data_IF_306462758777
#
_entry.id   IF_306462758777
#
_cell.length_a   1.000
_cell.length_b   1.000
_cell.length_c   1.000
_cell.angle_alpha   90.00
_cell.angle_beta   90.00
_cell.angle_gamma   90.00
#
_symmetry.space_group_name_H-M   'P 1'
#
loop_
_entity.id
_entity.type
_entity.pdbx_description
1 polymer ?
#
# COMPACT_ATOMS: atom_id res chain seq x y z
N UNK A 1 2.64 -15.08 49.69
CA UNK A 1 2.50 -15.15 47.73
C UNK A 1 2.41 -14.26 47.48
N UNK A 2 3.69 -14.10 46.89
CA UNK A 2 4.09 -12.55 45.76
C UNK A 2 3.55 -12.82 44.22
N UNK A 3 2.30 -12.70 43.87
CA UNK A 3 2.05 -12.67 42.54
C UNK A 3 2.97 -11.91 41.87
N UNK A 4 3.60 -12.55 40.85
CA UNK A 4 4.36 -12.46 39.61
C UNK A 4 3.72 -11.43 39.09
N UNK A 5 3.85 -10.10 38.74
CA UNK A 5 3.45 -9.35 38.16
C UNK A 5 3.64 -9.84 36.38
N UNK A 6 4.72 -10.45 36.14
CA UNK A 6 5.23 -11.03 34.77
C UNK A 6 4.35 -11.75 33.97
N UNK A 7 3.24 -12.35 34.97
CA UNK A 7 2.16 -13.24 33.82
C UNK A 7 1.59 -12.36 33.73
N UNK A 8 1.78 -11.92 32.22
CA UNK A 8 0.96 -11.59 31.05
C UNK A 8 1.36 -11.03 29.52
N UNK A 9 2.42 -10.50 29.66
CA UNK A 9 2.51 -11.13 27.99
C UNK A 9 3.00 -12.11 27.06
N UNK A 10 1.33 -12.15 26.83
CA UNK A 10 1.13 -13.43 26.01
C UNK A 10 1.78 -13.06 24.89
N UNK A 11 3.17 -13.65 24.42
CA UNK A 11 3.98 -13.52 22.92
C UNK A 11 3.05 -13.91 21.90
N UNK A 12 2.55 -12.78 21.68
CA UNK A 12 1.64 -12.98 20.18
C UNK A 12 2.26 -12.93 18.86
N UNK A 13 2.28 -13.80 18.15
CA UNK A 13 2.94 -14.12 17.01
C UNK A 13 3.26 -12.72 16.30
N UNK A 14 4.00 -11.86 16.16
CA UNK A 14 3.95 -10.45 15.56
C UNK A 14 4.69 -11.48 13.98
N UNK A 15 5.14 -11.82 13.82
CA UNK A 15 6.08 -12.51 12.57
C UNK A 15 4.65 -12.24 11.18
N UNK A 16 3.77 -12.09 11.37
CA UNK A 16 2.42 -12.22 9.69
C UNK A 16 2.95 -10.46 10.11
N UNK A 17 2.35 -9.46 11.33
CA UNK A 17 2.32 -8.18 10.80
C UNK A 17 3.63 -7.79 10.89
N UNK A 18 4.40 -8.42 11.25
CA UNK A 18 5.97 -7.72 10.41
C UNK A 18 6.19 -8.29 9.06
N UNK A 19 5.66 -9.39 8.29
CA UNK A 19 5.87 -9.77 6.90
C UNK A 19 5.31 -8.82 5.98
N UNK A 20 3.73 -8.77 6.67
CA UNK A 20 2.98 -7.46 6.11
C UNK A 20 3.73 -6.07 6.28
N UNK A 21 4.67 -5.24 7.05
CA UNK A 21 5.05 -4.35 7.02
C UNK A 21 6.14 -4.41 6.11
N UNK A 22 6.81 -5.28 6.38
CA UNK A 22 7.94 -5.55 5.07
C UNK A 22 7.46 -5.52 3.78
N UNK A 23 6.61 -6.61 3.07
CA UNK A 23 5.64 -6.10 1.79
C UNK A 23 5.64 -4.61 1.93
N UNK A 24 4.91 -4.15 2.71
CA UNK A 24 4.46 -3.18 2.32
C UNK A 24 5.55 -2.35 1.89
N UNK A 25 6.37 -2.28 2.97
CA UNK A 25 6.82 -0.93 2.62
C UNK A 25 8.38 -1.87 1.44
N UNK A 26 8.73 -2.78 1.46
CA UNK A 26 9.57 -3.01 -0.18
C UNK A 26 8.49 -2.28 -1.48
N UNK A 27 7.36 -2.73 -1.54
CA UNK A 27 7.10 -2.42 -2.47
C UNK A 27 6.48 -0.85 -2.22
N UNK A 28 6.27 0.09 -1.07
CA UNK A 28 6.39 1.32 -1.08
C UNK A 28 7.54 1.64 -1.99
N UNK A 29 8.98 1.45 -1.01
CA UNK A 29 10.17 1.71 -2.01
C UNK A 29 10.92 1.09 -3.13
N UNK A 30 10.02 0.21 -3.97
CA UNK A 30 9.82 -0.53 -5.30
C UNK A 30 9.20 0.99 -6.06
N UNK A 31 8.28 1.46 -5.93
CA UNK A 31 7.65 2.22 -6.45
C UNK A 31 7.79 3.71 -6.30
N UNK A 32 9.00 4.11 -5.63
CA UNK A 32 9.92 5.29 -4.91
C UNK A 32 11.23 5.61 -5.82
N UNK A 33 11.65 3.82 -6.14
CA UNK A 33 13.35 3.71 -6.98
C UNK A 33 12.94 3.46 -8.24
N UNK A 34 11.90 2.43 -8.48
CA UNK A 34 11.62 2.45 -10.08
C UNK A 34 10.65 3.13 -10.61
N UNK A 35 10.09 3.90 -10.16
CA UNK A 35 9.34 5.76 -10.66
C UNK A 35 9.24 5.88 -11.74
N UNK A 36 10.30 5.97 -12.58
CA UNK A 36 10.29 6.10 -13.93
C UNK A 36 9.99 5.22 -14.64
N UNK A 37 10.29 3.81 -14.54
CA UNK A 37 9.74 2.62 -15.18
C UNK A 37 8.29 2.47 -14.68
N UNK A 38 7.83 2.92 -13.32
CA UNK A 38 6.39 2.45 -13.02
C UNK A 38 5.37 3.59 -13.64
N UNK A 39 6.07 4.42 -13.92
CA UNK A 39 5.61 5.67 -15.00
C UNK A 39 4.90 5.43 -16.47
N UNK A 40 6.01 4.47 -16.97
CA UNK A 40 5.84 4.22 -17.81
C UNK A 40 4.63 3.57 -18.03
N UNK A 41 4.56 2.23 -17.49
CA UNK A 41 3.22 1.55 -17.78
C UNK A 41 1.75 2.17 -16.94
N UNK A 42 1.59 2.51 -15.78
CA UNK A 42 1.36 3.13 -15.16
C UNK A 42 0.19 4.60 -16.00
N UNK A 43 1.49 4.98 -16.03
CA UNK A 43 0.71 6.84 -17.42
C UNK A 43 -0.29 6.10 -17.70
N UNK A 44 0.31 5.40 -19.04
CA UNK A 44 -0.56 5.09 -20.01
C UNK A 44 -1.96 4.36 -19.98
N UNK A 45 -2.42 3.52 -18.97
CA UNK A 45 -3.67 3.41 -18.85
C UNK A 45 -4.39 4.56 -18.19
N UNK A 46 -3.73 5.10 -17.33
CA UNK A 46 -4.45 6.44 -16.39
C UNK A 46 -4.50 7.14 -17.08
N UNK A 47 -3.88 7.63 -18.35
CA UNK A 47 -4.31 8.64 -19.71
C UNK A 47 -5.57 8.23 -20.41
N UNK A 48 -5.43 6.82 -20.33
CA UNK A 48 -6.38 6.38 -21.63
C UNK A 48 -7.82 6.01 -20.21
N UNK A 49 -8.03 5.99 -19.06
CA UNK A 49 -8.68 5.76 -18.35
C UNK A 49 -9.22 7.25 -17.76
N UNK A 50 -8.59 8.33 -17.82
CA UNK A 50 -9.28 9.58 -17.52
C UNK A 50 -9.25 10.64 -18.75
N UNK A 51 -9.11 10.14 -19.71
CA UNK A 51 -9.13 11.18 -21.20
C UNK A 51 -7.74 12.45 -21.27
N UNK A 52 -7.51 12.24 -19.95
CA UNK A 52 -6.81 13.47 -19.56
C UNK A 52 -4.94 13.10 -20.10
N UNK A 53 -5.00 14.00 -21.04
CA UNK A 53 -3.06 13.38 -21.95
C UNK A 53 -2.19 14.11 -20.37
N UNK A 54 -1.60 13.05 -19.87
CA UNK A 54 -0.61 13.50 -18.78
C UNK A 54 0.81 13.44 -19.55
N UNK A 55 0.71 14.85 -20.58
CA UNK A 55 1.77 15.34 -20.70
C UNK A 55 2.83 15.76 -19.90
N UNK A 56 4.23 15.70 -20.20
CA UNK A 56 5.33 15.88 -19.30
C UNK A 56 5.33 17.22 -19.62
N UNK A 57 4.20 18.29 -19.66
CA UNK A 57 4.58 19.77 -20.28
C UNK A 57 3.12 20.14 -19.47
N UNK A 58 2.38 19.40 -19.01
CA UNK A 58 1.45 19.20 -17.53
C UNK A 58 2.18 19.80 -16.47
N UNK A 59 2.07 20.51 -15.62
CA UNK A 59 2.24 20.34 -14.02
C UNK A 59 1.70 20.25 -13.21
N UNK A 60 1.44 18.25 -13.21
CA UNK A 60 0.17 18.15 -12.81
C UNK A 60 0.66 18.13 -11.13
N UNK A 61 -0.42 18.28 -10.20
CA UNK A 61 -0.48 18.87 -8.41
C UNK A 61 0.06 16.99 -8.29
N UNK A 62 0.28 16.99 -7.08
CA UNK A 62 0.92 15.77 -6.31
C UNK A 62 -0.13 15.01 -6.14
N UNK A 63 -1.32 15.27 -6.34
CA UNK A 63 -2.21 14.42 -5.40
C UNK A 63 -2.87 13.91 -7.42
N UNK A 64 -2.28 14.77 -8.38
CA UNK A 64 -3.34 14.15 -9.82
C UNK A 64 -2.44 12.96 -10.16
N UNK A 65 -1.27 12.93 -9.47
CA UNK A 65 -0.70 11.21 -9.83
C UNK A 65 -1.46 10.70 -9.19
N UNK A 66 -2.08 9.11 -9.84
CA UNK A 66 -2.52 7.84 -8.82
C UNK A 66 -1.45 7.27 -8.31
N UNK A 67 -0.37 7.37 -8.61
CA UNK A 67 1.23 6.88 -8.46
C UNK A 67 1.58 7.42 -6.95
N UNK A 68 0.97 8.70 -6.78
CA UNK A 68 0.70 8.80 -5.19
C UNK A 68 0.50 8.24 -4.51
N UNK A 69 -0.48 7.75 -4.89
CA UNK A 69 -1.61 6.54 -4.16
C UNK A 69 -0.55 5.28 -3.62
N UNK A 70 -0.11 4.50 -4.85
CA UNK A 70 0.47 3.87 -4.62
C UNK A 70 1.76 3.65 -3.98
N UNK A 71 2.47 4.38 -3.75
CA UNK A 71 3.52 4.76 -2.36
C UNK A 71 3.12 5.34 -1.12
N UNK A 72 2.24 6.38 -1.02
CA UNK A 72 1.28 7.00 -0.36
C UNK A 72 0.26 5.68 0.85
N UNK A 73 -0.42 5.04 0.04
CA UNK A 73 -1.10 4.76 1.06
C UNK A 73 -0.35 3.36 1.98
N UNK A 74 0.60 2.60 1.12
CA UNK A 74 1.65 1.54 2.00
C UNK A 74 2.10 1.87 2.99
N UNK A 75 2.45 3.60 2.88
CA UNK A 75 3.41 4.01 4.19
C UNK A 75 2.80 4.66 5.30
N UNK A 76 1.51 5.10 5.07
CA UNK A 76 0.29 5.31 5.70
C UNK A 76 -0.39 4.06 6.27
N UNK A 77 -0.71 3.18 6.04
CA UNK A 77 -1.21 1.83 6.39
C UNK A 77 0.00 0.88 7.40
N UNK A 78 1.89 1.32 6.73
CA UNK A 78 2.57 0.95 8.21
C UNK A 78 2.34 2.18 9.21
N UNK A 79 2.33 3.42 8.87
CA UNK A 79 2.44 4.25 10.30
C UNK A 79 0.99 4.48 11.03
N UNK A 80 -0.13 4.01 10.23
CA UNK A 80 -1.41 3.59 11.04
C UNK A 80 -1.11 2.29 11.89
N UNK A 81 -0.92 1.34 10.81
CA UNK A 81 -0.63 -0.04 12.02
C UNK A 81 0.32 0.10 13.04
N UNK A 82 1.23 0.63 13.10
CA UNK A 82 2.18 0.90 14.38
C UNK A 82 1.33 1.53 15.10
N UNK A 83 0.59 2.59 14.93
CA UNK A 83 0.18 3.58 16.15
C UNK A 83 -1.21 2.46 16.57
N UNK A 84 -1.82 1.42 15.66
CA UNK A 84 -3.05 0.69 16.37
C UNK A 84 -2.48 -0.32 16.99
N UNK A 85 -1.19 -0.65 16.77
CA UNK A 85 -0.09 -1.73 17.81
C UNK A 85 -0.07 -1.02 19.14
N UNK A 86 0.21 0.60 19.39
CA UNK A 86 0.49 0.90 20.66
C UNK A 86 -0.38 1.06 21.00
N UNK A 87 -1.59 0.90 20.72
CA UNK A 87 -3.28 1.12 21.54
C UNK A 87 -3.60 -0.69 21.97
N UNK A 88 -2.60 -1.79 21.13
CA UNK A 88 -3.12 -2.78 21.83
C UNK A 88 -4.55 -3.77 20.84
N UNK A 89 -4.55 -2.97 19.62
CA UNK A 89 -6.16 -3.37 18.48
C UNK A 89 -5.48 -3.97 17.13
N UNK A 90 -4.56 -4.96 17.31
CA UNK A 90 -4.11 -5.63 16.61
C UNK A 90 -4.78 -6.32 15.35
N UNK A 91 -6.64 -6.38 15.50
CA UNK A 91 -7.04 -6.85 14.28
C UNK A 91 -7.27 -5.63 13.47
N UNK A 92 -7.21 -4.24 13.63
CA UNK A 92 -7.12 -3.13 12.96
C UNK A 92 -5.76 -3.14 12.65
N UNK A 93 -4.74 -3.25 13.16
CA UNK A 93 -3.47 -3.25 12.48
C UNK A 93 -3.41 -4.20 11.22
N UNK A 94 -3.92 -5.43 11.56
CA UNK A 94 -3.55 -6.84 10.40
C UNK A 94 -5.07 -5.56 9.11
N UNK A 95 -6.04 -5.11 9.60
CA UNK A 95 -7.01 -5.17 8.61
C UNK A 95 -6.60 -3.61 7.68
N UNK A 96 -5.58 -2.60 8.10
CA UNK A 96 -4.86 -1.92 7.74
C UNK A 96 -3.49 -2.03 6.61
N UNK A 97 -2.71 -2.70 7.18
CA UNK A 97 -1.72 -3.27 6.48
C UNK A 97 -2.66 -4.44 5.34
N UNK A 98 -3.41 -5.30 5.17
CA UNK A 98 -4.53 -6.04 3.53
C UNK A 98 -4.78 -4.90 2.82
N UNK A 99 -5.43 -3.66 3.31
CA UNK A 99 -5.89 -2.97 2.85
C UNK A 99 -4.93 -2.17 1.19
N UNK A 100 -3.63 -2.02 1.18
CA UNK A 100 -2.59 -1.44 0.11
C UNK A 100 -2.81 -2.97 -0.51
N UNK A 101 -2.51 -3.91 -0.24
CA UNK A 101 -2.04 -5.04 -0.81
C UNK A 101 -3.66 -5.64 -1.25
N UNK A 102 -4.91 -5.64 -0.84
CA UNK A 102 -6.38 -6.09 -1.72
C UNK A 102 -6.10 -4.50 -2.91
N UNK A 103 -6.10 -3.44 -2.43
CA UNK A 103 -5.90 -2.52 -3.74
C UNK A 103 -5.62 -2.58 -4.63
N UNK A 104 -3.81 -3.49 -4.75
CA UNK A 104 -2.71 -3.28 -5.13
C UNK A 104 -3.47 -4.95 -6.00
N UNK A 105 -3.93 -5.52 -5.44
CA UNK A 105 -4.47 -7.13 -6.56
C UNK A 105 -5.38 -6.79 -6.75
N UNK A 106 -6.68 -6.08 -6.61
CA UNK A 106 -8.01 -5.69 -7.67
C UNK A 106 -6.96 -4.52 -8.52
N UNK A 107 -5.61 -3.65 -8.25
CA UNK A 107 -5.58 -3.23 -9.74
C UNK A 107 -5.09 -4.17 -10.89
N UNK A 108 -3.77 -5.08 -10.17
CA UNK A 108 -3.63 -6.09 -11.03
C UNK A 108 -4.77 -7.16 -11.96
N UNK A 109 -5.82 -7.31 -10.90
CA UNK A 109 -6.66 -8.54 -11.52
C UNK A 109 -7.67 -7.68 -12.26
N UNK A 110 -8.33 -6.48 -12.16
CA UNK A 110 -8.45 -5.45 -13.41
C UNK A 110 -7.85 -5.14 -14.78
N UNK A 111 -6.76 -4.90 -14.52
CA UNK A 111 -5.92 -5.00 -15.53
C UNK A 111 -5.69 -6.50 -16.38
N UNK A 112 -5.55 -7.52 -15.56
CA UNK A 112 -5.69 -8.97 -16.07
C UNK A 112 -6.89 -9.50 -16.94
N UNK A 113 -7.95 -9.00 -16.12
CA UNK A 113 -9.15 -9.32 -16.75
C UNK A 113 -10.39 -8.51 -17.31
N UNK A 114 -9.63 -7.38 -18.05
CA UNK A 114 -10.27 -6.08 -18.60
C UNK A 114 -10.44 -6.38 -19.98
N UNK A 115 -11.45 -6.40 -20.46
CA UNK A 115 -11.82 -7.11 -21.79
C UNK A 115 -10.53 -6.69 -22.78
N UNK A 116 -10.16 -7.61 -23.85
CA UNK A 116 -8.75 -6.78 -24.55
C UNK A 116 -9.48 -5.64 -25.36
N UNK A 117 -10.23 -4.91 -25.63
CA UNK A 117 -11.40 -3.89 -25.82
C UNK A 117 -10.80 -2.63 -25.06
N UNK A 118 -10.18 -2.68 -23.74
CA UNK A 118 -10.32 -1.69 -22.77
C UNK A 118 -8.45 -1.76 -22.18
N UNK A 119 -7.92 -2.35 -22.95
CA UNK A 119 -6.54 -2.33 -22.86
C UNK A 119 -6.31 -1.56 -24.11
#
# INVERSE_FOLDING_TARGET
MTASFYQGKVKHDDRMLLMLSTLNGLFAMTVLFAWTLIAMFVAEPVSWATWHPMSAASRPEVYDYPFVMLWAMPIAGMSISWAAQKIGNRQLAHFILCVPLLVLGLMVGWYHFAPVAWR
#
